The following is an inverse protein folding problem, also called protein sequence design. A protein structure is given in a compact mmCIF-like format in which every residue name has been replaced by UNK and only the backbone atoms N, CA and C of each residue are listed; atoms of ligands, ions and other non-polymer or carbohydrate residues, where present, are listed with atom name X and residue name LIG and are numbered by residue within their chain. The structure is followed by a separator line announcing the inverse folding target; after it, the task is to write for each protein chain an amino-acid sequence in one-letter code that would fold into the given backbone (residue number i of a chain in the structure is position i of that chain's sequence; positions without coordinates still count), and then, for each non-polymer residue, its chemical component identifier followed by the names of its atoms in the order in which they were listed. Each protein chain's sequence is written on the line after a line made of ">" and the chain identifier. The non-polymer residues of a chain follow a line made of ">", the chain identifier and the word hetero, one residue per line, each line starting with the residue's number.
data_IF_463429037885
#
_entry.id   IF_463429037885
#
_cell.length_a   1.000
_cell.length_b   1.000
_cell.length_c   1.000
_cell.angle_alpha   90.00
_cell.angle_beta   90.00
_cell.angle_gamma   90.00
#
_symmetry.space_group_name_H-M   'P 1'
#
loop_
_entity.id
_entity.type
_entity.pdbx_description
1 polymer ?
#
# COMPACT_ATOMS: atom_id res chain seq x y z
N UNK A 1 9.81 1.56 16.53
CA UNK A 1 9.75 1.32 15.09
C UNK A 1 7.88 1.57 15.02
N UNK A 2 7.50 2.73 14.21
CA UNK A 2 6.38 2.96 13.52
C UNK A 2 4.90 2.04 13.47
N UNK A 3 4.39 1.98 14.52
CA UNK A 3 3.37 1.02 13.80
C UNK A 3 2.08 1.39 13.25
N UNK A 4 1.70 1.10 11.78
CA UNK A 4 0.78 1.20 10.89
C UNK A 4 0.11 0.15 10.91
N UNK A 5 -1.67 0.12 11.06
CA UNK A 5 -2.36 -0.81 11.37
C UNK A 5 -3.11 0.20 9.74
N UNK A 6 -3.23 -1.04 9.01
CA UNK A 6 -3.72 -1.03 7.66
C UNK A 6 -5.07 -1.69 7.07
N UNK A 7 -6.12 -1.53 6.79
CA UNK A 7 -7.68 -2.34 6.26
C UNK A 7 -7.78 -1.95 5.51
N UNK A 8 -7.76 -3.29 4.70
CA UNK A 8 -8.49 -3.13 3.26
C UNK A 8 -9.86 -3.09 3.63
N UNK A 9 -10.66 -2.15 3.52
CA UNK A 9 -12.71 -1.80 3.98
C UNK A 9 -13.15 -3.36 3.58
N UNK A 10 -14.11 -4.14 3.90
CA UNK A 10 -15.04 -4.85 3.26
C UNK A 10 -14.08 -6.71 3.15
N UNK A 11 -14.54 -7.83 2.86
CA UNK A 11 -14.54 -8.84 2.17
C UNK A 11 -15.47 -8.68 0.53
N UNK A 12 -15.14 -9.94 0.03
CA UNK A 12 -15.63 -9.75 -1.09
C UNK A 12 -17.48 -10.23 -1.23
N UNK A 13 -18.13 -10.70 -0.19
CA UNK A 13 -18.97 -10.79 0.24
C UNK A 13 -19.72 -10.02 1.16
N UNK A 14 -19.46 -8.49 1.76
CA UNK A 14 -19.80 -7.88 2.19
C UNK A 14 -21.35 -7.36 2.10
N UNK A 15 -22.19 -7.60 2.59
CA UNK A 15 -23.73 -6.77 1.89
C UNK A 15 -23.56 -5.35 2.18
N UNK A 16 -24.19 -4.91 1.11
CA UNK A 16 -24.00 -3.71 0.97
C UNK A 16 -23.93 -2.89 -0.82
N UNK A 17 -23.35 -1.41 -0.51
CA UNK A 17 -23.46 -1.25 -2.38
C UNK A 17 -22.59 -1.58 -2.89
N UNK A 18 -22.44 -1.55 -3.96
CA UNK A 18 -21.72 -2.19 -5.13
C UNK A 18 -21.48 -1.72 -6.50
N UNK A 19 -20.85 -1.65 -7.18
CA UNK A 19 -20.79 -1.22 -8.88
C UNK A 19 -22.13 -1.52 -9.21
N UNK A 20 -22.63 -1.03 -10.03
CA UNK A 20 -23.96 -1.43 -10.43
C UNK A 20 -23.90 -2.75 -11.35
N UNK A 21 -22.37 -3.18 -11.61
CA UNK A 21 -22.43 -4.59 -12.57
C UNK A 21 -21.83 -5.64 -11.97
N UNK A 22 -21.74 -5.22 -10.13
CA UNK A 22 -21.45 -6.09 -9.15
C UNK A 22 -19.93 -6.10 -8.88
N UNK A 23 -19.11 -4.86 -9.03
CA UNK A 23 -17.65 -5.39 -8.81
C UNK A 23 -17.70 -4.76 -7.20
N UNK A 24 -16.74 -5.70 -6.74
CA UNK A 24 -16.47 -5.96 -5.21
C UNK A 24 -15.03 -4.59 -4.72
N UNK A 25 -15.75 -3.86 -3.67
CA UNK A 25 -15.30 -2.90 -3.48
C UNK A 25 -13.72 -3.19 -2.60
N UNK A 26 -13.87 -4.25 -2.17
CA UNK A 26 -12.47 -5.05 -1.63
C UNK A 26 -11.81 -5.29 -2.75
N UNK A 27 -11.87 -5.48 -4.07
CA UNK A 27 -11.02 -5.99 -5.09
C UNK A 27 -10.06 -4.48 -5.22
N UNK A 28 -10.53 -2.87 -5.15
CA UNK A 28 -9.60 -1.81 -5.30
C UNK A 28 -9.42 -1.27 -3.71
N UNK A 29 -9.45 -1.68 -2.84
CA UNK A 29 -9.17 -1.38 -1.45
C UNK A 29 -7.88 -2.46 -0.99
N UNK A 30 -7.71 -3.84 -1.66
CA UNK A 30 -6.90 -4.42 -1.32
C UNK A 30 -5.41 -4.48 -2.31
N UNK A 31 -5.84 -3.48 -3.38
CA UNK A 31 -5.04 -3.40 -4.42
C UNK A 31 -4.13 -1.54 -3.97
N UNK A 32 -4.54 -1.01 -3.30
CA UNK A 32 -4.28 0.32 -2.58
C UNK A 32 -4.04 -0.25 -1.69
N UNK A 33 -4.06 -0.74 -0.53
CA UNK A 33 -3.18 -1.44 0.73
C UNK A 33 -1.99 -1.75 0.58
N UNK A 34 -2.16 -2.88 -0.31
CA UNK A 34 -0.93 -3.86 -1.25
C UNK A 34 0.35 -2.34 -1.69
N UNK A 35 -0.14 -1.63 -2.49
CA UNK A 35 1.13 -0.55 -2.60
C UNK A 35 1.21 0.53 -2.05
N UNK A 36 0.63 0.57 -0.98
CA UNK A 36 0.90 1.29 0.23
C UNK A 36 1.59 0.69 1.57
N UNK A 37 1.59 -0.45 1.46
CA UNK A 37 2.56 -1.56 2.61
C UNK A 37 4.06 -1.45 1.99
N UNK A 38 4.02 -1.78 0.68
CA UNK A 38 5.23 -2.12 -0.27
C UNK A 38 5.95 -0.39 -0.67
N UNK A 39 5.62 0.50 -0.56
CA UNK A 39 6.28 2.01 -0.31
C UNK A 39 6.23 1.96 0.86
N UNK A 40 5.74 1.78 2.32
CA UNK A 40 6.27 2.06 3.21
C UNK A 40 7.70 1.15 3.97
N UNK A 41 7.47 -0.06 3.10
CA UNK A 41 9.02 -1.09 3.21
C UNK A 41 9.73 -0.55 2.72
N UNK A 42 10.00 0.79 2.45
CA UNK A 42 11.32 1.25 1.75
C UNK A 42 11.47 2.07 2.83
N UNK A 43 11.15 2.38 3.77
CA UNK A 43 10.94 3.17 4.95
C UNK A 43 11.67 2.24 5.73
N UNK A 44 12.52 3.34 6.31
CA UNK A 44 13.32 2.35 8.18
C UNK A 44 12.35 2.82 9.23
N UNK A 45 12.57 1.71 10.52
CA UNK A 45 11.48 1.63 11.17
C UNK A 45 9.92 1.99 11.13
N UNK A 46 9.34 1.07 9.87
CA UNK A 46 7.87 0.75 9.87
C UNK A 46 7.56 -0.81 10.44
N UNK A 47 6.38 -0.73 11.01
CA UNK A 47 6.22 -2.10 10.71
C UNK A 47 4.83 -2.02 10.32
N UNK A 48 4.03 -2.98 9.81
CA UNK A 48 2.87 -3.03 9.38
C UNK A 48 2.04 -3.82 9.84
N UNK A 49 1.01 -3.83 10.06
CA UNK A 49 -0.33 -4.49 10.27
C UNK A 49 -1.35 -4.50 9.84
N UNK A 50 -1.39 -5.80 8.94
CA UNK A 50 -2.85 -5.74 8.36
C UNK A 50 -4.48 -6.25 8.75
N UNK A 51 -5.45 -5.85 8.87
CA UNK A 51 -6.02 -5.91 9.47
C UNK A 51 -7.50 -7.13 9.43
N UNK A 52 -7.74 -6.55 7.75
CA UNK A 52 -8.53 -7.42 7.46
C UNK A 52 -7.84 -9.01 6.63
N UNK A 53 -8.98 -9.87 5.79
CA UNK A 53 -8.49 -11.23 5.66
C UNK A 53 -7.92 -11.03 3.97
N UNK A 54 -6.40 -11.66 3.96
CA UNK A 54 -5.85 -10.88 2.82
C UNK A 54 -6.15 -11.66 0.98
N UNK A 55 -7.05 -12.83 1.52
CA UNK A 55 -7.99 -13.62 -0.08
C UNK A 55 -9.25 -12.68 0.34
N UNK A 56 -9.67 -11.99 0.99
CA UNK A 56 -11.19 -11.47 0.76
C UNK A 56 -11.96 -12.52 0.92
N UNK A 57 -11.96 -13.45 1.49
CA UNK A 57 -12.56 -14.51 1.43
C UNK A 57 -13.94 -14.29 2.82
N UNK A 58 -13.31 -14.14 3.77
CA UNK A 58 -14.00 -13.52 5.25
C UNK A 58 -13.78 -11.88 5.33
N UNK A 59 -15.64 -11.83 5.28
CA UNK A 59 -15.72 -10.61 6.01
C UNK A 59 -15.32 -10.49 7.18
N UNK A 60 -14.15 -9.60 7.62
CA UNK A 60 -13.46 -10.13 8.87
C UNK A 60 -14.80 -8.45 9.60
N UNK A 61 -15.44 -8.53 11.03
CA UNK A 61 -16.49 -7.97 11.45
C UNK A 61 -15.39 -6.37 11.75
N UNK A 62 -16.12 -4.98 12.19
CA UNK A 62 -15.41 -3.99 11.71
C UNK A 62 -15.17 -4.19 13.47
N UNK A 63 -15.58 -4.38 14.50
CA UNK A 63 -15.07 -4.81 16.08
C UNK A 63 -13.50 -5.55 16.13
N UNK A 64 -13.23 -5.99 15.56
CA UNK A 64 -12.00 -7.55 15.02
C UNK A 64 -11.59 -6.74 14.73
N UNK A 65 -11.75 -5.83 13.70
CA UNK A 65 -10.19 -5.01 13.04
C UNK A 65 -9.97 -3.76 14.39
N UNK A 66 -11.05 -3.05 14.34
CA UNK A 66 -10.47 -2.29 15.49
C UNK A 66 -9.93 -2.89 16.93
N UNK A 67 -9.98 -3.74 17.48
CA UNK A 67 -9.50 -4.80 18.73
C UNK A 67 -8.23 -5.17 17.97
N UNK A 68 -8.35 -5.60 16.97
CA UNK A 68 -6.63 -6.11 16.54
C UNK A 68 -5.66 -4.85 16.73
N UNK A 69 -5.73 -3.45 15.89
CA UNK A 69 -5.24 -2.78 16.30
C UNK A 69 -4.87 -1.92 17.41
N UNK A 70 -6.05 -2.07 18.21
CA UNK A 70 -5.87 -1.90 19.52
C UNK A 70 -5.28 -2.61 20.35
N UNK A 71 -5.19 -3.58 20.37
CA UNK A 71 -4.41 -4.67 21.38
C UNK A 71 -2.94 -4.86 20.74
N UNK A 72 -2.49 -4.29 19.35
CA UNK A 72 -1.13 -4.07 18.53
C UNK A 72 -0.63 -2.95 19.46
N UNK A 73 -1.17 -2.08 19.63
CA UNK A 73 -1.24 -0.50 20.01
C UNK A 73 -0.11 -0.28 18.86
N UNK A 74 -1.57 0.03 17.83
CA UNK A 74 -0.58 0.41 16.50
C UNK A 74 -0.45 2.32 17.00
N UNK A 75 0.35 2.95 16.08
CA UNK A 75 0.63 4.57 16.22
C UNK A 75 -0.64 5.21 15.24
N UNK A 76 -1.23 4.68 14.19
CA UNK A 76 -2.15 4.88 13.46
C UNK A 76 -2.81 3.61 12.71
N UNK A 77 -4.02 4.27 12.69
CA UNK A 77 -5.11 3.19 11.57
C UNK A 77 -5.19 4.18 10.31
N UNK A 78 -5.07 3.23 9.02
CA UNK A 78 -5.38 3.50 8.34
C UNK A 78 -6.30 2.87 7.34
N UNK A 79 -7.54 3.24 7.01
CA UNK A 79 -8.53 1.88 6.51
C UNK A 79 -9.65 2.79 5.12
N UNK A 80 -9.17 1.82 4.39
CA UNK A 80 -8.91 2.26 2.97
C UNK A 80 -10.17 1.87 2.18
N UNK A 81 -10.92 2.75 1.88
CA UNK A 81 -12.34 2.04 0.75
C UNK A 81 -12.31 2.96 -0.18
N UNK A 82 -13.34 2.17 -1.06
CA UNK A 82 -14.17 3.34 -2.36
C UNK A 82 -15.68 3.63 -2.05
N UNK A 83 -16.27 4.24 -2.17
CA UNK A 83 -17.46 4.81 -1.94
C UNK A 83 -18.97 4.43 -2.56
N UNK A 84 -20.08 4.15 -2.64
CA UNK A 84 -20.93 4.20 -3.49
C UNK A 84 -22.32 4.77 -2.60
N UNK A 85 -22.91 5.98 -4.11
CA UNK A 85 -23.92 6.12 -3.23
C UNK A 85 -25.82 5.50 -3.58
N UNK A 86 -25.83 4.57 -4.10
CA UNK A 86 -27.27 4.02 -4.77
C UNK A 86 -26.98 2.61 -5.78
N UNK A 87 -25.71 2.23 -5.74
CA UNK A 87 -25.76 1.50 -6.54
C UNK A 87 -25.90 1.29 -8.19
N UNK A 88 -26.38 2.43 -8.65
CA UNK A 88 -26.83 2.94 -9.88
C UNK A 88 -26.01 3.89 -10.59
N UNK A 89 -25.37 3.87 -12.43
CA UNK A 89 -24.67 4.67 -12.67
C UNK A 89 -25.18 5.95 -12.14
N UNK A 90 -24.33 7.01 -11.49
CA UNK A 90 -24.55 8.40 -11.48
C UNK A 90 -23.34 9.17 -11.94
N UNK A 91 -23.38 10.42 -11.56
CA UNK A 91 -22.60 11.87 -11.91
C UNK A 91 -21.74 12.38 -10.65
N UNK A 92 -22.10 11.37 -9.38
CA UNK A 92 -21.83 12.03 -8.04
C UNK A 92 -20.05 11.55 -8.45
N UNK A 93 -19.40 11.94 -7.11
CA UNK A 93 -17.60 11.36 -7.34
C UNK A 93 -17.14 12.57 -6.77
N UNK A 94 -16.01 11.80 -6.35
CA UNK A 94 -14.46 11.99 -5.81
C UNK A 94 -13.78 11.48 -4.79
N UNK A 95 -12.75 11.95 -4.00
CA UNK A 95 -12.29 11.68 -3.15
C UNK A 95 -12.65 12.50 -1.65
N UNK A 96 -12.63 11.65 -0.83
CA UNK A 96 -12.91 12.27 0.73
C UNK A 96 -12.08 11.18 1.43
N UNK A 97 -11.73 12.16 2.67
CA UNK A 97 -11.16 11.31 3.81
C UNK A 97 -12.21 11.54 5.40
N UNK A 98 -12.50 10.36 6.12
CA UNK A 98 -13.17 10.83 7.20
C UNK A 98 -12.43 10.45 8.17
N UNK A 99 -12.83 11.35 9.38
CA UNK A 99 -12.00 11.23 10.71
C UNK A 99 -13.31 11.06 11.88
N UNK A 100 -13.34 10.79 12.94
CA UNK A 100 -14.23 10.74 14.00
C UNK A 100 -14.69 11.99 14.52
N UNK A 101 -13.87 13.06 14.30
CA UNK A 101 -14.16 14.07 15.06
C UNK A 101 -13.04 15.07 14.22
N UNK A 102 -13.36 16.37 14.19
CA UNK A 102 -13.00 17.91 13.53
C UNK A 102 -11.95 18.68 14.21
N UNK A 103 -11.20 18.18 15.59
CA UNK A 103 -11.37 18.59 16.02
C UNK A 103 -9.43 19.46 16.57
N UNK A 104 -8.63 19.93 15.10
CA UNK A 104 -7.60 19.89 15.33
C UNK A 104 -6.08 18.45 15.58
N UNK A 105 -6.90 17.03 16.26
CA UNK A 105 -5.73 16.18 16.34
C UNK A 105 -5.33 15.72 15.61
N UNK A 106 -4.57 14.43 15.96
CA UNK A 106 -3.15 13.85 15.02
C UNK A 106 -3.94 13.44 13.91
N UNK A 107 -5.37 12.47 14.19
CA UNK A 107 -6.11 11.85 12.68
C UNK A 107 -6.81 13.02 11.58
N UNK A 108 -7.23 14.12 12.53
CA UNK A 108 -7.49 15.18 11.22
C UNK A 108 -5.96 16.13 10.30
N UNK A 109 -5.29 16.08 11.35
CA UNK A 109 -3.80 16.57 10.48
C UNK A 109 -3.81 15.58 9.30
N UNK A 110 -3.63 14.37 9.70
CA UNK A 110 -3.02 13.33 9.04
C UNK A 110 -3.90 13.08 7.76
N UNK A 111 -4.98 13.44 8.02
CA UNK A 111 -6.22 13.24 7.03
C UNK A 111 -6.21 14.57 6.05
N UNK A 112 -5.84 15.69 6.62
CA UNK A 112 -5.77 16.78 6.02
C UNK A 112 -4.20 16.84 4.71
N UNK A 113 -3.09 15.98 5.41
CA UNK A 113 -1.92 15.33 4.41
C UNK A 113 -1.89 14.60 3.53
N UNK A 114 -3.14 13.76 3.68
CA UNK A 114 -3.12 12.17 2.73
C UNK A 114 -4.23 12.83 1.54
N UNK A 115 -5.02 13.33 2.28
CA UNK A 115 -6.24 13.41 1.36
C UNK A 115 -6.05 14.23 -0.34
N UNK A 116 -5.47 15.42 -0.03
CA UNK A 116 -5.13 16.02 -1.36
C UNK A 116 -3.86 14.77 -2.15
N UNK A 117 -3.17 14.12 -1.49
CA UNK A 117 -2.11 13.46 -2.28
C UNK A 117 -3.24 12.28 -3.17
N UNK A 118 -3.97 11.74 -2.48
CA UNK A 118 -4.85 10.86 -2.92
C UNK A 118 -5.79 11.26 -4.56
N UNK A 119 -6.23 12.57 -3.96
CA UNK A 119 -7.58 13.45 -5.00
C UNK A 119 -6.16 13.88 -6.10
N UNK A 120 -4.88 13.90 -6.38
CA UNK A 120 -3.84 14.38 -7.07
C UNK A 120 -3.63 12.62 -7.66
N UNK A 121 -3.45 11.70 -7.11
CA UNK A 121 -3.23 10.15 -7.39
C UNK A 121 -4.33 9.96 -8.51
N UNK A 122 -5.65 9.81 -7.72
CA UNK A 122 -6.37 9.34 -8.48
C UNK A 122 -6.99 10.12 -9.80
N UNK A 123 -6.77 11.78 -10.10
CA UNK A 123 -7.30 12.96 -10.79
C UNK A 123 -8.20 12.97 -10.67
N UNK A 124 -8.84 12.87 -9.50
CA UNK A 124 -10.46 13.12 -9.29
C UNK A 124 -11.27 14.31 -8.41
N UNK A 125 -12.10 14.90 -8.40
CA UNK A 125 -12.50 15.82 -7.18
C UNK A 125 -12.29 15.55 -6.23
N UNK A 126 -11.96 16.64 -5.54
CA UNK A 126 -11.37 16.76 -3.99
C UNK A 126 -12.99 17.46 -3.14
N UNK A 127 -13.51 16.66 -1.88
CA UNK A 127 -14.52 16.43 -1.60
C UNK A 127 -14.01 16.67 -0.28
N UNK A 128 -12.89 16.43 0.10
CA UNK A 128 -12.14 17.25 1.50
C UNK A 128 -11.97 16.38 2.63
N UNK A 129 -11.98 16.70 3.73
CA UNK A 129 -11.83 15.75 5.27
C UNK A 129 -13.42 16.30 6.14
N UNK A 130 -13.61 15.05 6.44
CA UNK A 130 -14.96 15.56 7.08
C UNK A 130 -15.20 14.59 8.07
N UNK A 131 -15.90 15.10 9.67
CA UNK A 131 -16.35 14.22 10.88
C UNK A 131 -17.38 13.44 10.67
N UNK A 132 -17.22 12.09 11.11
CA UNK A 132 -18.24 11.19 10.72
C UNK A 132 -17.89 10.22 11.83
N UNK A 133 -19.16 9.50 12.57
CA UNK A 133 -19.05 8.53 13.15
C UNK A 133 -19.02 7.31 13.11
N UNK A 134 -17.89 6.64 12.02
CA UNK A 134 -18.06 5.55 11.35
C UNK A 134 -16.90 4.66 12.73
N UNK A 135 -17.49 3.58 12.51
CA UNK A 135 -16.73 2.45 13.47
C UNK A 135 -15.10 2.47 13.41
N UNK A 136 -14.17 2.39 12.42
CA UNK A 136 -12.81 2.09 12.40
C UNK A 136 -12.10 3.71 12.83
N UNK A 137 -12.81 4.64 12.68
CA UNK A 137 -12.29 6.01 13.38
C UNK A 137 -13.20 6.03 14.49
N UNK A 138 -14.00 5.57 15.22
CA UNK A 138 -14.18 6.14 16.35
C UNK A 138 -13.42 4.75 17.76
N UNK A 139 -14.20 3.53 17.52
CA UNK A 139 -13.39 2.41 18.30
C UNK A 139 -11.94 2.50 18.31
N UNK A 140 -11.18 3.37 17.49
CA UNK A 140 -9.51 2.87 17.74
C UNK A 140 -9.01 4.01 18.67
N UNK A 141 -8.20 3.32 19.82
CA UNK A 141 -7.43 4.10 20.47
C UNK A 141 -6.24 5.09 20.33
N UNK A 142 -5.93 4.78 18.70
CA UNK A 142 -4.80 5.67 17.80
C UNK A 142 -5.74 6.71 16.68
N UNK A 143 -4.91 7.66 16.57
CA UNK A 143 -5.35 8.36 15.27
C UNK A 143 -5.29 7.10 13.98
N UNK A 144 -6.91 8.02 13.72
CA UNK A 144 -7.58 6.76 12.73
C UNK A 144 -7.78 7.10 11.42
N UNK A 145 -8.19 7.69 10.40
CA UNK A 145 -8.71 8.04 9.16
C UNK A 145 -9.28 6.86 8.48
N UNK A 146 -10.29 7.16 7.60
CA UNK A 146 -10.90 6.54 6.38
C UNK A 146 -10.90 6.78 5.43
N UNK A 147 -10.20 6.22 4.21
CA UNK A 147 -9.98 7.05 3.01
C UNK A 147 -11.51 6.55 2.03
N UNK A 148 -12.01 6.95 1.58
CA UNK A 148 -12.81 7.13 0.04
C UNK A 148 -11.82 7.13 -0.89
N UNK A 149 -11.64 6.40 -2.11
CA UNK A 149 -10.57 6.72 -3.06
C UNK A 149 -11.20 7.23 -4.31
N UNK A 150 -12.66 7.49 -4.02
CA UNK A 150 -13.55 7.59 -5.21
C UNK A 150 -15.26 6.99 -5.07
N UNK A 151 -16.32 6.73 -6.03
CA UNK A 151 -16.92 6.39 -5.84
C UNK A 151 -17.03 5.05 -7.22
N UNK A 152 -17.85 3.95 -6.83
CA UNK A 152 -17.62 2.54 -7.63
C UNK A 152 -18.97 2.87 -7.97
N UNK A 153 -19.78 3.29 -7.99
CA UNK A 153 -21.14 3.48 -8.77
C UNK A 153 -21.27 5.03 -9.74
N UNK A 154 -20.34 5.53 -9.89
CA UNK A 154 -19.76 6.91 -10.63
C UNK A 154 -19.75 6.97 -11.58
N UNK A 155 -20.10 7.17 -12.50
CA UNK A 155 -19.74 7.33 -14.28
C UNK A 155 -18.71 8.18 -14.45
N UNK A 156 -17.75 9.20 -13.46
CA UNK A 156 -16.73 10.00 -13.80
C UNK A 156 -15.51 9.22 -12.81
N UNK A 157 -16.06 8.25 -11.35
CA UNK A 157 -14.58 7.91 -10.94
C UNK A 157 -14.28 6.18 -11.95
N UNK A 158 -15.08 5.74 -12.09
CA UNK A 158 -14.89 4.49 -11.88
C UNK A 158 -13.89 3.86 -12.98
N UNK A 159 -13.30 4.95 -14.25
CA UNK A 159 -12.35 4.80 -14.74
C UNK A 159 -11.05 4.83 -13.99
N UNK A 160 -10.92 5.59 -13.15
CA UNK A 160 -9.91 5.61 -12.11
C UNK A 160 -9.93 4.47 -11.15
N UNK A 161 -10.87 3.84 -10.75
CA UNK A 161 -11.00 2.86 -9.90
C UNK A 161 -10.42 1.24 -10.98
N UNK A 162 -10.64 1.24 -11.88
CA UNK A 162 -11.07 0.34 -12.77
C UNK A 162 -8.67 0.51 -13.05
N UNK A 163 -8.41 1.49 -12.98
CA UNK A 163 -6.87 1.61 -13.52
C UNK A 163 -5.72 1.02 -12.27
N UNK A 164 -5.04 0.10 -12.98
CA UNK A 164 -4.52 -0.34 -11.63
C UNK A 164 -3.33 -0.05 -10.98
N UNK A 165 -2.91 1.48 -12.26
CA UNK A 165 -2.19 2.50 -12.08
C UNK A 165 -2.28 3.28 -11.00
N UNK A 166 -3.57 3.79 -11.67
CA UNK A 166 -4.81 4.73 -10.21
C UNK A 166 -3.97 4.45 -9.31
N UNK A 167 -4.83 2.96 -8.17
CA UNK A 167 -4.85 2.39 -7.18
C UNK A 167 -3.72 2.06 -6.71
N UNK A 168 -2.05 1.75 -7.49
CA UNK A 168 -1.21 1.78 -6.96
C UNK A 168 -0.67 3.32 -6.39
N UNK A 169 -1.03 4.29 -7.54
CA UNK A 169 -0.76 5.75 -7.32
C UNK A 169 -1.64 5.92 -6.21
N UNK A 170 -2.46 5.84 -5.40
CA UNK A 170 -3.26 6.01 -4.60
C UNK A 170 -2.63 5.43 -3.01
N UNK A 171 -2.17 4.16 -3.56
CA UNK A 171 -1.56 3.50 -2.05
C UNK A 171 -0.10 3.90 -1.67
N UNK A 172 0.78 4.59 -3.07
CA UNK A 172 1.60 5.00 -2.36
C UNK A 172 1.39 6.71 -2.24
N UNK A 173 0.65 7.43 -2.80
CA UNK A 173 0.21 8.68 -2.25
C UNK A 173 -0.15 8.75 -0.18
N UNK A 174 -1.10 7.52 -0.10
CA UNK A 174 -0.97 7.83 1.82
C UNK A 174 -0.16 6.91 2.23
N UNK A 175 0.89 6.39 1.49
CA UNK A 175 2.23 5.66 2.09
C UNK A 175 3.05 7.20 2.20
N UNK A 176 2.98 8.28 1.34
CA UNK A 176 3.94 9.37 1.76
C UNK A 176 3.43 10.47 2.57
N UNK A 177 1.98 9.99 2.43
CA UNK A 177 1.43 11.13 3.68
C UNK A 177 1.60 10.36 5.06
N UNK A 178 2.17 9.24 5.31
CA UNK A 178 2.42 8.42 6.54
C UNK A 178 3.89 8.82 6.94
N UNK A 179 4.84 9.13 5.84
CA UNK A 179 6.24 8.82 5.91
C UNK A 179 6.35 10.60 6.22
N UNK A 180 5.22 11.62 5.80
CA UNK A 180 5.83 12.68 5.72
C UNK A 180 4.99 13.44 7.27
N UNK A 181 3.91 12.51 7.29
CA UNK A 181 3.50 12.99 8.55
C UNK A 181 4.33 12.08 10.33
N UNK A 182 5.13 11.09 9.87
CA UNK A 182 5.93 10.83 10.90
C UNK A 182 7.84 10.95 10.95
N UNK A 183 7.55 11.53 9.83
CA UNK A 183 8.70 11.83 9.53
C UNK A 183 9.91 10.58 9.07
N UNK A 184 9.73 10.05 8.23
CA UNK A 184 10.29 8.34 8.43
C UNK A 184 11.35 8.41 7.17
N UNK A 185 12.41 8.19 7.81
CA UNK A 185 13.87 7.87 6.62
C UNK A 185 13.62 6.70 5.52
N UNK A 186 13.84 6.93 4.38
CA UNK A 186 14.30 5.94 3.51
C UNK A 186 15.38 5.45 3.94
N UNK A 187 15.16 3.73 3.63
CA UNK A 187 16.17 2.75 3.74
C UNK A 187 17.74 2.97 2.93
N UNK A 188 19.13 3.50 3.14
CA UNK A 188 19.81 3.28 2.29
C UNK A 188 19.83 2.03 1.74
N UNK A 189 21.14 1.64 0.55
CA UNK A 189 21.25 0.20 0.68
C UNK A 189 22.43 -0.61 1.41
N UNK A 190 22.87 -0.13 2.48
CA UNK A 190 23.41 -0.28 3.80
C UNK A 190 22.77 -0.81 4.70
N UNK A 191 21.22 -0.27 4.43
CA UNK A 191 20.29 -0.88 5.79
C UNK A 191 19.64 -2.40 5.18
N UNK A 192 19.94 -2.71 4.71
CA UNK A 192 19.82 -4.08 3.82
C UNK A 192 20.55 -5.20 5.07
N UNK A 193 19.70 -5.60 6.56
CA UNK A 193 20.28 -5.89 6.95
C UNK A 193 20.30 -7.59 6.55
N UNK A 194 21.35 -8.50 6.56
CA UNK A 194 21.65 -9.88 5.96
C UNK A 194 21.51 -10.49 7.41
N UNK A 195 20.87 -11.54 7.13
CA UNK A 195 20.08 -12.66 8.33
C UNK A 195 21.47 -12.67 8.93
N UNK A 196 21.63 -13.01 10.47
CA UNK A 196 22.66 -12.82 11.20
C UNK A 196 22.78 -14.13 11.66
N UNK A 197 21.74 -15.29 11.36
CA UNK A 197 21.74 -16.57 11.49
C UNK A 197 22.57 -17.40 10.70
N UNK A 198 23.23 -17.57 10.90
CA UNK A 198 24.44 -18.67 9.66
C UNK A 198 23.24 -20.14 8.65
N UNK A 199 22.29 -20.68 9.43
CA UNK A 199 21.20 -21.34 8.74
C UNK A 199 20.14 -20.26 7.92
N UNK A 200 19.91 -19.45 8.20
CA UNK A 200 18.47 -18.31 7.71
C UNK A 200 19.85 -17.75 6.62
N UNK A 201 21.35 -17.62 6.62
CA UNK A 201 22.31 -17.56 5.60
C UNK A 201 22.20 -17.84 4.11
N UNK A 202 22.33 -19.46 4.83
CA UNK A 202 22.89 -20.82 4.08
C UNK A 202 21.60 -20.69 3.22
N UNK A 203 20.55 -20.56 3.88
CA UNK A 203 18.74 -21.23 3.25
C UNK A 203 18.37 -20.40 2.04
N UNK A 204 19.11 -18.78 2.59
CA UNK A 204 19.19 -17.55 1.74
C UNK A 204 20.11 -17.88 0.35
N UNK A 205 21.20 -18.22 0.41
CA UNK A 205 21.88 -18.64 -0.38
C UNK A 205 22.12 -19.29 -1.55
N UNK A 206 21.41 -20.55 -0.90
CA UNK A 206 21.18 -21.64 -1.85
C UNK A 206 19.41 -21.47 -3.32
N UNK A 207 18.64 -20.36 -2.06
CA UNK A 207 17.25 -20.51 -3.00
C UNK A 207 17.25 -19.38 -3.93
N UNK A 208 16.35 -19.62 -4.88
CA UNK A 208 16.23 -18.87 -6.27
C UNK A 208 15.68 -17.50 -6.51
N UNK A 209 15.93 -16.82 -7.01
CA UNK A 209 14.99 -15.52 -7.14
C UNK A 209 13.54 -16.70 -7.59
N UNK A 210 12.11 -15.55 -6.90
CA UNK A 210 11.26 -15.63 -6.99
C UNK A 210 10.15 -14.51 -7.95
N UNK A 211 9.72 -15.31 -8.53
CA UNK A 211 8.27 -13.98 -9.45
C UNK A 211 8.98 -12.77 -10.03
N UNK A 212 8.24 -11.65 -9.11
CA UNK A 212 8.64 -10.44 -9.56
C UNK A 212 10.15 -9.89 -9.03
N UNK A 213 11.15 -10.62 -8.37
CA UNK A 213 12.26 -10.32 -7.81
C UNK A 213 13.22 -10.92 -9.44
N UNK A 214 13.05 -11.74 -9.38
CA UNK A 214 13.49 -12.66 -11.10
C UNK A 214 13.48 -11.55 -12.14
N UNK A 215 12.29 -11.00 -11.92
CA UNK A 215 11.85 -10.80 -13.48
C UNK A 215 12.78 -8.57 -13.15
N UNK A 216 12.65 -8.55 -12.33
CA UNK A 216 13.16 -7.16 -12.08
C UNK A 216 14.44 -7.38 -12.14
N UNK A 217 15.17 -7.88 -11.68
CA UNK A 217 16.68 -8.55 -11.88
C UNK A 217 16.73 -9.12 -13.18
N UNK A 218 15.93 -9.59 -13.73
CA UNK A 218 16.00 -9.50 -15.60
C UNK A 218 16.47 -8.15 -16.26
N UNK A 219 15.57 -7.38 -15.88
CA UNK A 219 15.39 -6.11 -16.15
C UNK A 219 16.68 -4.85 -16.10
N UNK A 220 17.26 -5.12 -14.77
CA UNK A 220 18.73 -4.37 -14.16
C UNK A 220 19.36 -5.07 -14.68
N UNK A 221 19.52 -6.17 -14.91
CA UNK A 221 21.05 -6.79 -15.77
C UNK A 221 21.16 -6.65 -17.13
N UNK A 222 19.65 -6.56 -17.85
CA UNK A 222 19.79 -6.38 -19.34
C UNK A 222 19.90 -4.86 -19.54
N UNK A 223 19.30 -3.67 -19.09
CA UNK A 223 20.08 -2.49 -18.73
C UNK A 223 20.89 -1.83 -18.52
N UNK A 224 21.88 -2.53 -18.05
CA UNK A 224 22.96 -2.50 -17.40
C UNK A 224 24.33 -3.16 -18.35
N UNK A 225 23.78 -3.75 -19.24
CA UNK A 225 24.98 -4.88 -20.64
C UNK A 225 24.06 -3.64 -20.82
N UNK A 226 23.34 -2.95 -21.80
CA UNK A 226 22.58 -2.14 -22.55
C UNK A 226 23.35 -0.81 -22.43
N UNK A 227 23.73 -0.47 -21.00
CA UNK A 227 24.22 0.72 -20.55
C UNK A 227 25.96 0.76 -20.43
N UNK A 228 26.31 -0.65 -20.89
CA UNK A 228 27.79 -1.09 -20.82
C UNK A 228 28.15 -0.78 -19.39
N UNK A 229 27.82 -0.74 -18.69
CA UNK A 229 28.10 -1.33 -17.06
C UNK A 229 28.74 -2.49 -16.96
N UNK A 230 27.56 -3.82 -17.36
CA UNK A 230 28.25 -4.93 -17.39
C UNK A 230 29.06 -5.35 -18.73
N UNK A 231 30.01 -6.15 -19.24
CA UNK A 231 30.24 -6.51 -20.40
C UNK A 231 29.57 -7.97 -20.57
N UNK A 232 28.46 -8.35 -20.51
CA UNK A 232 28.13 -9.21 -20.44
C UNK A 232 26.42 -9.17 -20.23
N UNK A 233 25.64 -10.12 -20.87
CA UNK A 233 24.09 -9.64 -21.06
C UNK A 233 24.13 -10.97 -19.95
N UNK A 234 24.01 -10.89 -18.44
CA UNK A 234 23.31 -11.64 -17.27
C UNK A 234 21.80 -12.02 -17.15
N UNK A 235 21.01 -11.46 -18.28
CA UNK A 235 19.94 -11.29 -18.05
C UNK A 235 18.65 -13.14 -18.13
N UNK A 236 19.54 -13.30 -19.53
CA UNK A 236 19.22 -14.83 -19.28
C UNK A 236 19.30 -15.83 -18.00
N UNK A 237 20.39 -15.14 -17.47
CA UNK A 237 20.83 -16.66 -16.38
C UNK A 237 19.95 -15.70 -15.05
N UNK A 238 19.89 -15.02 -15.06
CA UNK A 238 18.65 -15.07 -14.01
C UNK A 238 17.85 -15.80 -13.62
N UNK A 239 16.96 -16.48 -14.14
CA UNK A 239 15.99 -17.47 -13.98
C UNK A 239 16.91 -18.73 -13.11
N UNK A 240 18.17 -18.96 -13.06
CA UNK A 240 18.76 -20.58 -12.78
C UNK A 240 19.64 -19.43 -11.63
N UNK A 241 19.58 -18.22 -11.35
CA UNK A 241 20.73 -18.13 -10.21
C UNK A 241 20.10 -17.83 -8.86
N UNK A 242 21.10 -17.95 -7.68
CA UNK A 242 20.58 -17.74 -6.56
C UNK A 242 20.85 -16.24 -6.07
N UNK A 243 20.08 -16.36 -4.93
CA UNK A 243 19.77 -15.21 -4.45
C UNK A 243 21.31 -14.18 -4.17
N UNK A 244 22.33 -15.03 -4.02
CA UNK A 244 24.05 -14.63 -4.05
C UNK A 244 23.95 -14.22 -4.77
N UNK A 245 24.09 -14.71 -6.01
CA UNK A 245 24.88 -14.96 -7.42
C UNK A 245 24.14 -13.49 -8.01
N UNK A 246 22.38 -12.94 -7.53
CA UNK A 246 21.89 -12.35 -8.11
C UNK A 246 22.33 -10.92 -7.22
N UNK A 247 22.62 -10.84 -6.20
CA UNK A 247 23.27 -9.98 -5.07
C UNK A 247 24.73 -9.74 -5.56
N UNK A 248 25.43 -10.53 -5.96
CA UNK A 248 26.67 -10.26 -6.26
C UNK A 248 26.51 -9.16 -7.61
N UNK A 249 25.67 -9.78 -8.24
CA UNK A 249 25.60 -8.79 -9.60
C UNK A 249 25.19 -7.57 -9.26
N UNK A 250 23.90 -7.33 -8.14
CA UNK A 250 23.39 -5.97 -8.07
C UNK A 250 24.50 -5.25 -7.40
N UNK A 251 25.54 -5.51 -6.60
CA UNK A 251 27.10 -5.24 -5.98
C UNK A 251 27.74 -4.28 -7.15
N UNK A 252 28.08 -5.32 -8.04
CA UNK A 252 28.89 -5.22 -9.18
C UNK A 252 28.21 -3.71 -9.96
N UNK A 253 26.76 -4.18 -9.83
CA UNK A 253 26.24 -2.64 -10.82
C UNK A 253 26.28 -1.33 -9.71
N UNK A 254 25.60 -1.47 -9.04
CA UNK A 254 26.09 -0.07 -8.06
C UNK A 254 27.93 0.52 -7.60
N UNK A 255 28.49 -0.63 -7.74
CA UNK A 255 30.15 -0.11 -8.30
C UNK A 255 30.10 0.54 -8.99
N UNK A 256 29.59 0.11 -10.32
CA UNK A 256 30.49 0.85 -11.28
C UNK A 256 29.44 1.47 -12.47
N UNK A 257 28.26 2.04 -11.41
CA UNK A 257 27.10 2.90 -12.46
C UNK A 257 27.50 4.12 -11.42
N UNK A 258 28.68 4.58 -10.60
CA UNK A 258 29.25 5.74 -9.90
C UNK A 258 30.33 6.56 -11.26
#
# INVERSE_FOLDING_TARGET
>A
MVKIALDAGHGYNTPGKRSPIGEREWSFNNKVLLACAAELNKYQNVQILRLDDPTGKTDVPLVTRTNKANRWKADVLVSIHHNANTSKWGSWGGVETFVYRKNNGQAHKLAEIINPLIVNAMGLRNRGVKAMNLHMVRASNMPAILTEGGFMDSTTDIGALRSDAKLKAQGIAIAQGLVKFFGLKKKSVGDIVLPTDKKELNDMMDKKLDGTRQKDMVALTKKAYEEGIFSVDHSKNVPNMTYFEALQLLMSYTARKK
#
